data_IF_773149759749
#
_entry.id   IF_773149759749
#
_cell.length_a   1.000
_cell.length_b   1.000
_cell.length_c   1.000
_cell.angle_alpha   90.00
_cell.angle_beta   90.00
_cell.angle_gamma   90.00
#
_symmetry.space_group_name_H-M   'P 1'
#
loop_
_entity.id
_entity.type
_entity.pdbx_description
1 polymer ?
#
# COMPACT_ATOMS: atom_id res chain seq x y z
N UNK A 1 34.00 4.98 13.99
CA UNK A 1 33.50 5.42 12.61
C UNK A 1 31.55 5.21 13.00
N UNK A 2 31.21 6.20 13.38
CA UNK A 2 29.41 6.24 13.23
C UNK A 2 28.99 6.78 11.93
N UNK A 3 28.10 5.83 11.43
CA UNK A 3 27.41 5.98 10.23
C UNK A 3 26.46 6.57 10.50
N UNK A 4 26.32 8.10 10.35
CA UNK A 4 25.10 8.60 10.92
C UNK A 4 23.47 8.14 9.79
N UNK A 5 22.91 7.21 10.39
CA UNK A 5 21.48 6.68 9.88
C UNK A 5 20.84 7.86 8.80
N UNK A 6 21.26 8.33 8.15
CA UNK A 6 20.32 9.39 7.25
C UNK A 6 18.58 9.43 7.45
N UNK A 7 17.66 10.16 8.07
CA UNK A 7 16.34 9.62 8.26
C UNK A 7 15.85 10.15 6.72
N UNK A 8 15.75 9.22 5.98
CA UNK A 8 14.97 9.12 4.97
C UNK A 8 13.41 9.77 4.81
N UNK A 9 13.74 10.90 4.48
CA UNK A 9 12.34 11.95 4.12
C UNK A 9 11.68 11.42 3.24
N UNK A 10 10.75 10.57 3.29
CA UNK A 10 9.71 10.37 2.07
C UNK A 10 9.20 11.50 1.98
N UNK A 11 9.70 12.15 0.73
CA UNK A 11 8.99 13.42 -0.03
C UNK A 11 7.96 12.40 -0.73
N UNK A 12 6.78 12.62 -0.64
CA UNK A 12 5.96 12.79 -1.92
C UNK A 12 6.42 13.13 -3.04
N UNK A 13 7.38 12.61 -3.76
CA UNK A 13 8.06 13.16 -5.05
C UNK A 13 7.32 12.49 -6.34
N UNK A 14 7.49 12.60 -7.22
CA UNK A 14 7.31 12.08 -8.75
C UNK A 14 7.61 11.50 -9.50
N UNK A 15 8.09 10.22 -8.48
CA UNK A 15 8.27 9.12 -8.48
C UNK A 15 7.82 7.72 -9.06
N UNK A 16 7.51 7.02 -10.52
CA UNK A 16 6.30 6.47 -10.57
C UNK A 16 6.20 5.05 -9.84
N UNK A 17 5.05 5.29 -8.83
CA UNK A 17 4.42 4.60 -8.09
C UNK A 17 3.22 3.52 -8.41
N UNK A 18 2.76 2.50 -7.60
CA UNK A 18 1.67 2.17 -7.85
C UNK A 18 0.35 1.94 -6.72
N UNK A 19 -0.75 2.47 -6.66
CA UNK A 19 -1.75 2.16 -5.91
C UNK A 19 -2.09 0.99 -5.72
N UNK A 20 -1.82 -0.15 -4.69
CA UNK A 20 -2.82 -1.24 -4.07
C UNK A 20 -3.41 -1.64 -3.22
N UNK A 21 -4.14 -2.53 -3.50
CA UNK A 21 -5.22 -3.56 -2.31
C UNK A 21 -4.24 -4.47 -1.78
N UNK A 22 -4.19 -4.91 -0.41
CA UNK A 22 -4.37 -6.03 0.01
C UNK A 22 -5.28 -6.82 0.45
N UNK A 23 -5.91 -8.14 -0.41
CA UNK A 23 -7.03 -8.78 0.12
C UNK A 23 -7.45 -10.00 0.63
N UNK A 24 -8.03 -10.04 1.40
CA UNK A 24 -8.08 -11.42 2.62
C UNK A 24 -8.67 -12.66 1.13
N UNK A 25 -7.35 -13.39 1.62
CA UNK A 25 -7.13 -14.72 0.37
C UNK A 25 -8.31 -15.76 -0.15
N UNK A 26 -9.06 -15.58 0.95
CA UNK A 26 -10.58 -16.64 1.01
C UNK A 26 -12.00 -15.86 0.67
N UNK A 27 -11.57 -14.56 1.29
CA UNK A 27 -13.11 -13.74 0.85
C UNK A 27 -12.93 -12.37 -0.27
N UNK A 28 -12.13 -12.40 -0.74
CA UNK A 28 -11.76 -11.28 -1.24
C UNK A 28 -11.77 -10.01 -0.51
N UNK A 29 -11.97 -9.68 0.26
CA UNK A 29 -12.28 -8.43 1.44
C UNK A 29 -10.96 -7.44 1.83
N UNK A 30 -11.07 -6.21 1.37
CA UNK A 30 -10.51 -5.02 1.50
C UNK A 30 -9.72 -5.45 2.67
N UNK A 31 -8.45 -6.10 3.54
CA UNK A 31 -7.34 -5.78 4.53
C UNK A 31 -7.22 -4.58 4.18
N UNK A 32 -6.26 -3.90 3.39
CA UNK A 32 -5.66 -2.69 2.96
C UNK A 32 -5.49 -1.83 2.04
N UNK A 33 -5.77 -0.78 2.07
CA UNK A 33 -4.89 0.05 0.68
C UNK A 33 -3.47 1.05 0.89
N UNK A 34 -3.05 1.09 0.23
CA UNK A 34 -1.73 1.48 0.41
C UNK A 34 -0.63 1.67 -0.82
N UNK A 35 0.21 2.92 -0.95
CA UNK A 35 1.03 3.36 -2.17
C UNK A 35 2.68 2.18 -2.18
N UNK A 36 3.49 1.99 -3.06
CA UNK A 36 4.67 1.78 -3.22
C UNK A 36 5.20 2.08 -4.59
N UNK A 37 6.45 2.26 -4.41
CA UNK A 37 7.82 2.37 -5.70
C UNK A 37 8.32 0.76 -6.00
N UNK A 38 7.96 0.12 -5.13
CA UNK A 38 7.88 -1.38 -5.58
C UNK A 38 7.20 -2.22 -5.77
N UNK A 39 6.19 -1.88 -6.46
CA UNK A 39 5.09 -2.94 -6.90
C UNK A 39 5.24 -3.56 -8.26
N UNK A 40 4.67 -4.03 -8.80
CA UNK A 40 4.40 -4.77 -10.09
C UNK A 40 4.93 -4.12 -11.38
N UNK A 41 4.48 -2.86 -11.33
CA UNK A 41 4.53 -1.66 -12.00
C UNK A 41 6.15 -1.79 -12.51
N UNK A 42 7.08 -1.76 -11.42
CA UNK A 42 8.40 -2.00 -11.66
C UNK A 42 9.03 -3.09 -11.63
N UNK A 43 8.71 -4.36 -11.22
CA UNK A 43 9.22 -5.35 -10.94
C UNK A 43 9.02 -6.56 -11.85
N UNK A 44 7.76 -6.27 -11.89
CA UNK A 44 6.45 -7.32 -12.81
C UNK A 44 6.28 -8.32 -11.30
N UNK A 45 6.69 -7.94 -10.42
CA UNK A 45 5.78 -9.08 -9.29
C UNK A 45 5.95 -7.85 -7.96
N UNK A 46 4.81 -7.96 -7.13
CA UNK A 46 4.94 -7.09 -5.97
C UNK A 46 6.35 -7.56 -5.40
N UNK A 47 7.23 -6.21 -4.55
CA UNK A 47 8.10 -6.36 -3.86
C UNK A 47 8.04 -6.15 -2.66
N UNK A 48 7.27 -5.19 -2.25
CA UNK A 48 6.55 -4.43 -0.91
C UNK A 48 6.39 -5.48 0.07
N UNK A 49 6.21 -6.66 -0.18
CA UNK A 49 5.61 -7.76 0.92
C UNK A 49 6.04 -8.93 0.75
N UNK A 50 7.15 -9.84 1.80
CA UNK A 50 7.71 -11.08 1.57
C UNK A 50 6.39 -12.10 0.92
N UNK A 51 7.04 -13.07 0.57
CA UNK A 51 5.83 -14.40 0.20
C UNK A 51 5.29 -14.76 1.50
N UNK A 52 6.26 -14.92 2.33
CA UNK A 52 6.10 -15.09 4.26
C UNK A 52 4.95 -14.03 4.70
N UNK A 53 4.85 -12.88 4.88
CA UNK A 53 3.76 -11.98 4.73
C UNK A 53 2.64 -12.47 4.47
N UNK A 54 2.55 -12.24 3.25
CA UNK A 54 1.38 -12.65 2.28
C UNK A 54 1.03 -13.73 3.02
N UNK A 55 1.54 -14.77 3.22
CA UNK A 55 0.90 -16.47 3.94
C UNK A 55 0.30 -16.51 5.24
N UNK A 56 1.01 -15.64 6.16
CA UNK A 56 0.80 -15.54 7.52
C UNK A 56 -0.49 -14.94 7.76
N UNK A 57 -0.30 -13.45 6.72
CA UNK A 57 -1.47 -12.74 6.74
C UNK A 57 -3.13 -13.21 6.10
N UNK A 58 -3.02 -14.67 5.22
CA UNK A 58 -3.70 -14.76 4.36
C UNK A 58 -4.38 -13.92 3.64
N UNK A 59 -3.36 -12.93 3.13
CA UNK A 59 -3.86 -11.68 1.80
C UNK A 59 -3.38 -12.30 0.35
N UNK A 60 -4.07 -11.59 -0.09
CA UNK A 60 -3.50 -11.32 -1.83
C UNK A 60 -2.97 -9.95 -2.16
N UNK A 61 -2.05 -9.63 -3.06
CA UNK A 61 -2.01 -8.21 -3.42
C UNK A 61 -2.72 -8.44 -4.67
N UNK A 62 -3.01 -7.11 -4.75
CA UNK A 62 -3.77 -6.48 -6.42
C UNK A 62 -2.90 -5.48 -6.34
N UNK A 63 -2.71 -5.08 -7.50
CA UNK A 63 -2.38 -3.52 -8.19
C UNK A 63 -3.67 -3.09 -8.72
N UNK A 64 -4.18 -1.54 -8.27
CA UNK A 64 -5.02 -1.04 -8.51
C UNK A 64 -5.14 0.20 -9.38
N UNK A 65 -3.90 0.58 -9.20
CA UNK A 65 -3.64 2.03 -10.03
C UNK A 65 -2.03 2.36 -10.12
N UNK A 66 -1.89 3.26 -11.41
CA UNK A 66 -0.75 3.34 -11.11
C UNK A 66 -0.32 5.76 -11.22
N UNK A 67 0.64 5.39 -10.83
CA UNK A 67 0.98 7.30 -10.82
C UNK A 67 2.08 7.81 -10.08
N UNK A 68 2.44 8.87 -9.41
CA UNK A 68 3.39 9.33 -9.06
C UNK A 68 3.44 8.53 -6.97
N UNK A 69 4.50 9.00 -6.53
CA UNK A 69 4.01 8.69 -5.44
C UNK A 69 3.24 9.68 -4.67
N UNK A 70 3.43 11.01 -5.21
CA UNK A 70 2.32 12.12 -4.46
C UNK A 70 0.48 11.51 -4.76
N UNK A 71 0.77 11.36 -6.16
CA UNK A 71 -0.62 10.49 -6.57
C UNK A 71 -1.11 9.60 -6.20
N UNK A 72 -0.63 8.58 -5.84
CA UNK A 72 -0.91 7.29 -5.08
C UNK A 72 -0.88 7.35 -3.72
N UNK A 73 -0.14 8.48 -2.98
CA UNK A 73 -0.49 8.71 -1.83
C UNK A 73 -2.22 9.65 -1.04
N UNK A 74 -1.98 10.38 -1.85
CA UNK A 74 -3.85 10.91 -2.29
C UNK A 74 -4.46 9.79 -3.03
N UNK A 75 -4.59 9.01 -3.59
CA UNK A 75 -5.28 7.93 -4.01
C UNK A 75 -5.42 6.73 -2.73
N UNK A 76 -4.68 6.79 -1.47
CA UNK A 76 -5.02 5.87 -0.93
C UNK A 76 -6.00 6.41 -0.04
N UNK A 77 -5.69 7.54 0.50
CA UNK A 77 -6.41 8.16 1.28
C UNK A 77 -7.65 8.48 0.96
N UNK A 78 -7.74 8.75 -0.32
CA UNK A 78 -9.29 8.27 -0.81
C UNK A 78 -9.46 7.15 -1.03
N UNK A 79 -9.00 6.14 -1.22
CA UNK A 79 -9.81 4.54 -0.60
C UNK A 79 -10.11 4.33 0.42
N UNK A 80 -9.06 4.34 1.52
CA UNK A 80 -9.58 4.50 3.17
C UNK A 80 -10.41 5.56 3.46
N UNK A 81 -10.98 6.72 3.16
CA UNK A 81 -12.17 7.28 3.23
C UNK A 81 -13.34 6.89 2.69
N UNK A 82 -13.39 6.45 1.59
CA UNK A 82 -14.22 5.98 0.66
C UNK A 82 -14.68 4.51 1.24
N UNK A 83 -13.94 3.74 1.72
CA UNK A 83 -14.46 2.36 2.40
C UNK A 83 -14.45 2.60 4.13
N UNK A 84 -14.11 3.66 4.90
CA UNK A 84 -14.92 3.57 5.79
C UNK A 84 -16.03 4.83 6.34
N UNK A 85 -16.42 5.35 5.24
CA UNK A 85 -17.55 5.61 4.82
C UNK A 85 -18.52 4.65 4.46
N UNK A 86 -18.15 3.62 3.89
CA UNK A 86 -19.39 2.28 3.51
C UNK A 86 -19.63 1.39 4.85
N UNK A 87 -18.45 1.51 5.38
CA UNK A 87 -18.26 0.08 6.54
C UNK A 87 -18.25 0.99 8.13
N UNK A 88 -18.04 2.16 8.07
CA UNK A 88 -17.99 2.66 9.65
C UNK A 88 -16.65 2.50 10.20
N UNK A 89 -15.66 1.75 9.72
CA UNK A 89 -14.27 1.55 9.90
C UNK A 89 -13.87 1.39 8.68
N UNK A 90 -12.11 2.22 8.93
CA UNK A 90 -10.79 1.85 7.97
C UNK A 90 -10.80 0.40 7.62
N UNK A 91 -10.03 -0.16 6.75
CA UNK A 91 -9.30 -1.10 6.10
C UNK A 91 -8.75 -1.92 7.59
N UNK A 92 -8.91 -3.44 7.96
CA UNK A 92 -8.39 -3.49 9.22
C UNK A 92 -6.89 -3.47 9.45
N UNK A 93 -6.12 -3.31 8.49
CA UNK A 93 -4.74 -3.43 8.57
C UNK A 93 -4.04 -2.20 7.92
N UNK A 94 -5.06 -1.00 7.57
CA UNK A 94 -4.50 0.72 7.94
C UNK A 94 -4.58 0.56 9.46
N UNK A 95 -3.06 0.98 9.24
CA UNK A 95 -2.82 2.21 11.54
C UNK A 95 -3.42 3.01 11.73
N UNK A 96 -3.26 3.95 10.36
CA UNK A 96 -3.87 5.57 10.37
C UNK A 96 -5.39 5.57 9.62
N UNK A 97 -5.75 6.72 9.33
CA UNK A 97 -6.93 7.44 8.64
C UNK A 97 -6.21 7.90 7.38
N UNK A 98 -4.53 7.81 7.33
CA UNK A 98 -3.53 8.79 6.49
C UNK A 98 -2.31 7.99 6.87
#
# INVERSE_FOLDING_TARGET
MLRQRSKIRVSLDDKPAEGYSLRDSETGEVQKYGETTRGERRFGTQKRYSKKYMKENKVDYQKEATGTKKEMHEWQHQKIREYKKVNGRRPPKNKNDY
#
